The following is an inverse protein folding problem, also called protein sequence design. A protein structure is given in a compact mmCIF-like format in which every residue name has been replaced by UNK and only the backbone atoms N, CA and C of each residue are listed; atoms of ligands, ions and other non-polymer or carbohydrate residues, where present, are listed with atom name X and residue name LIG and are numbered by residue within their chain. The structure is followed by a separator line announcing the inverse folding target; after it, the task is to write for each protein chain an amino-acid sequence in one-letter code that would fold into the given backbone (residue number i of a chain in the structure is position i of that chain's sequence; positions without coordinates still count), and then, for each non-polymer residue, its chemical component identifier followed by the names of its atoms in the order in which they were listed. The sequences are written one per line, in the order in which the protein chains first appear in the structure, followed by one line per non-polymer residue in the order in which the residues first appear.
data_IF_380911896907
#
_entry.id   IF_380911896907
#
_cell.length_a   1.000
_cell.length_b   1.000
_cell.length_c   1.000
_cell.angle_alpha   90.00
_cell.angle_beta   90.00
_cell.angle_gamma   90.00
#
_symmetry.space_group_name_H-M   'P 1'
#
loop_
_entity.id
_entity.type
_entity.pdbx_description
1 polymer ?
#
# COMPACT_ATOMS: atom_id res chain seq x y z
N UNK A 1 19.14 35.61 8.22
CA UNK A 1 20.01 34.38 8.24
C UNK A 1 18.83 33.08 7.55
N UNK A 2 19.54 32.82 6.36
CA UNK A 2 18.53 32.05 6.07
C UNK A 2 18.18 30.20 6.41
N UNK A 3 17.14 29.94 7.17
CA UNK A 3 17.11 28.84 6.75
C UNK A 3 17.04 27.61 5.69
N UNK A 4 18.03 26.97 5.29
CA UNK A 4 18.24 26.08 5.14
C UNK A 4 17.45 24.97 5.39
N UNK A 5 16.00 24.90 4.85
CA UNK A 5 15.62 23.46 5.42
C UNK A 5 16.20 22.05 4.23
N UNK A 6 16.89 21.28 5.18
CA UNK A 6 17.88 20.13 4.74
C UNK A 6 16.37 19.38 3.93
N UNK A 7 16.47 19.71 2.49
CA UNK A 7 15.60 18.94 1.61
C UNK A 7 15.76 17.71 1.60
N UNK A 8 15.44 17.00 2.10
CA UNK A 8 15.57 14.98 1.82
C UNK A 8 15.04 14.66 0.36
N UNK A 9 15.83 14.16 -0.10
CA UNK A 9 15.22 13.10 -1.16
C UNK A 9 13.98 12.51 -0.96
N UNK A 10 12.98 12.44 -2.53
CA UNK A 10 12.24 11.94 -2.31
C UNK A 10 12.03 10.23 -2.07
N UNK A 11 13.21 9.38 -1.86
CA UNK A 11 13.19 8.23 -1.66
C UNK A 11 13.80 8.11 0.39
N UNK A 12 14.57 9.52 0.49
CA UNK A 12 14.34 9.81 2.33
C UNK A 12 13.11 9.76 2.98
N UNK A 13 11.99 10.54 1.75
CA UNK A 13 10.56 10.90 2.69
C UNK A 13 9.71 9.37 1.99
N UNK A 14 10.30 8.16 1.32
CA UNK A 14 9.47 6.98 1.38
C UNK A 14 10.05 6.13 2.43
N UNK A 15 11.37 6.50 3.00
CA UNK A 15 11.87 5.86 3.89
C UNK A 15 11.15 6.57 5.42
N UNK A 16 10.84 7.68 5.20
CA UNK A 16 10.64 8.45 6.14
C UNK A 16 9.48 7.97 6.64
N UNK A 17 8.62 7.28 5.39
CA UNK A 17 6.95 6.75 5.86
C UNK A 17 6.97 5.29 5.88
N UNK A 18 8.11 4.42 6.02
CA UNK A 18 8.05 3.13 6.26
C UNK A 18 8.45 2.67 4.79
N UNK A 19 8.42 3.11 3.50
CA UNK A 19 8.72 2.19 2.41
C UNK A 19 9.99 1.64 2.91
N UNK A 20 10.40 0.72 2.25
CA UNK A 20 11.86 -0.01 2.02
C UNK A 20 12.18 -0.57 0.38
N UNK A 21 12.78 0.10 -0.08
CA UNK A 21 13.42 -0.21 -1.52
C UNK A 21 13.45 -1.87 -1.57
N UNK A 22 12.98 -2.43 -2.95
CA UNK A 22 12.87 -4.31 -2.86
C UNK A 22 13.95 -4.29 -3.99
N UNK A 23 14.26 -3.28 -4.62
CA UNK A 23 15.10 -3.52 -5.96
C UNK A 23 14.67 -2.70 -7.41
N UNK A 24 14.93 -3.23 -8.44
CA UNK A 24 14.16 -3.30 -9.93
C UNK A 24 13.39 -4.40 -10.29
N UNK A 25 12.18 -3.19 -10.87
CA UNK A 25 11.36 -4.46 -11.54
C UNK A 25 12.18 -4.74 -12.91
N UNK A 26 11.34 -5.89 -13.26
CA UNK A 26 11.51 -6.36 -14.58
C UNK A 26 11.96 -5.49 -15.79
N UNK A 27 11.10 -4.52 -15.42
CA UNK A 27 10.91 -3.43 -16.41
C UNK A 27 11.80 -2.47 -16.54
N UNK A 28 12.52 -2.42 -15.23
CA UNK A 28 13.53 -1.24 -14.70
C UNK A 28 13.10 -0.28 -13.99
N UNK A 29 11.82 -0.35 -13.73
CA UNK A 29 11.47 0.45 -12.77
C UNK A 29 11.56 0.21 -11.79
N UNK A 30 11.70 1.15 -10.38
CA UNK A 30 12.67 0.78 -9.33
C UNK A 30 11.29 0.45 -8.53
N UNK A 31 11.41 -0.10 -7.36
CA UNK A 31 10.65 -1.10 -6.55
C UNK A 31 10.33 -0.34 -4.82
N UNK A 32 9.21 0.02 -3.72
CA UNK A 32 9.27 0.00 -2.72
C UNK A 32 8.15 -0.80 -2.03
N UNK A 33 8.33 -1.36 -1.22
CA UNK A 33 7.13 -1.79 -0.07
C UNK A 33 6.83 -1.52 1.57
N UNK A 34 5.57 -1.00 1.41
CA UNK A 34 5.24 -0.85 2.77
C UNK A 34 4.29 -2.18 3.25
N UNK A 35 5.08 -2.44 4.39
CA UNK A 35 4.06 -3.53 5.13
C UNK A 35 3.25 -2.77 5.91
N UNK A 36 2.20 -2.15 6.47
CA UNK A 36 1.58 -1.83 6.66
C UNK A 36 0.90 -2.32 8.01
N UNK A 37 0.69 -3.20 7.92
CA UNK A 37 0.61 -4.53 9.26
C UNK A 37 0.77 -6.06 8.87
N UNK A 38 0.73 -7.26 9.40
CA UNK A 38 1.16 -8.36 9.23
C UNK A 38 -0.15 -8.78 7.81
N UNK A 39 -1.37 -7.97 7.49
CA UNK A 39 -2.13 -8.84 6.42
C UNK A 39 -1.94 -7.47 5.17
N UNK A 40 -1.62 -6.43 5.52
CA UNK A 40 -1.74 -5.20 4.60
C UNK A 40 -0.62 -5.04 4.23
N UNK A 41 -0.20 -4.67 2.62
CA UNK A 41 1.17 -4.01 2.18
C UNK A 41 0.74 -3.38 0.85
N UNK A 42 1.47 -2.37 1.27
CA UNK A 42 1.63 -1.38 0.24
C UNK A 42 2.84 -1.48 -0.95
N UNK A 43 2.62 -1.07 -2.33
CA UNK A 43 3.52 -1.45 -3.40
C UNK A 43 3.86 -0.49 -4.23
N UNK A 44 5.30 0.50 -4.19
CA UNK A 44 5.42 1.38 -5.07
C UNK A 44 5.77 0.86 -6.26
N UNK A 45 5.88 1.10 -7.60
CA UNK A 45 6.66 1.22 -8.64
C UNK A 45 6.39 2.63 -9.01
N UNK A 46 8.20 2.65 -9.64
CA UNK A 46 8.31 3.92 -10.17
C UNK A 46 8.74 4.13 -11.84
N UNK A 47 8.01 4.82 -12.20
CA UNK A 47 7.96 5.37 -13.60
C UNK A 47 8.60 6.46 -14.49
N UNK A 48 9.22 6.94 -13.56
CA UNK A 48 10.13 8.04 -13.81
C UNK A 48 9.33 9.52 -13.43
N UNK A 49 8.56 10.01 -14.08
CA UNK A 49 7.68 10.72 -14.02
C UNK A 49 6.81 10.86 -13.18
N UNK A 50 6.34 9.76 -12.46
CA UNK A 50 5.02 9.22 -11.59
C UNK A 50 5.46 8.13 -10.74
N UNK A 51 4.81 7.91 -9.79
CA UNK A 51 4.41 6.54 -9.32
C UNK A 51 3.05 5.57 -10.01
N UNK A 52 3.11 4.61 -9.20
CA UNK A 52 2.13 3.91 -9.21
C UNK A 52 2.11 2.90 -8.23
N UNK A 53 0.85 3.55 -6.76
CA UNK A 53 0.37 2.84 -5.77
C UNK A 53 -0.39 1.43 -5.88
N UNK A 54 -0.13 0.50 -5.30
CA UNK A 54 -0.83 -0.45 -5.36
C UNK A 54 -1.09 -1.10 -3.62
N UNK A 55 -1.81 -2.10 -3.54
CA UNK A 55 -1.94 -3.01 -2.08
C UNK A 55 -2.48 -4.24 -2.22
N UNK A 56 -2.04 -5.20 -0.80
CA UNK A 56 -2.46 -6.43 -1.26
C UNK A 56 -3.14 -6.39 0.42
N UNK A 57 -4.04 -7.43 0.60
CA UNK A 57 -4.34 -7.41 2.08
C UNK A 57 -4.74 -9.43 1.89
N UNK A 58 -4.21 -10.15 2.79
CA UNK A 58 -4.62 -11.19 3.21
C UNK A 58 -5.73 -11.21 3.56
N UNK A 59 -6.93 -11.72 3.16
CA UNK A 59 -8.04 -11.40 3.85
C UNK A 59 -8.28 -13.30 3.88
N UNK A 60 -7.49 -14.07 3.21
CA UNK A 60 -7.91 -15.21 3.42
C UNK A 60 -7.35 -15.71 5.54
N UNK A 61 -6.17 -15.01 5.48
CA UNK A 61 -5.58 -15.14 6.97
C UNK A 61 -5.82 -14.46 7.77
N UNK A 62 -6.30 -13.12 7.53
CA UNK A 62 -7.19 -12.41 8.39
C UNK A 62 -8.59 -12.85 8.96
N UNK A 63 -9.17 -13.49 8.00
CA UNK A 63 -10.46 -13.96 8.82
C UNK A 63 -10.13 -15.67 9.27
N UNK A 64 -9.15 -16.20 9.14
CA UNK A 64 -8.80 -17.35 9.93
C UNK A 64 -8.16 -17.32 11.52
N UNK A 65 -7.41 -16.12 11.22
CA UNK A 65 -6.73 -15.53 12.73
C UNK A 65 -8.20 -15.57 13.62
N UNK A 66 -8.90 -14.85 13.15
CA UNK A 66 -10.63 -14.30 13.96
C UNK A 66 -11.51 -15.65 14.00
N UNK A 67 -11.00 -16.86 13.83
CA UNK A 67 -11.89 -18.18 13.86
C UNK A 67 -12.97 -18.21 12.89
N UNK A 68 -12.85 -17.50 11.63
CA UNK A 68 -13.65 -17.57 10.67
C UNK A 68 -13.51 -18.25 9.69
N UNK A 69 -14.55 -18.34 8.76
CA UNK A 69 -13.93 -19.48 7.95
C UNK A 69 -14.36 -19.06 6.40
N UNK A 70 -13.72 -19.29 5.30
CA UNK A 70 -13.73 -19.01 3.93
C UNK A 70 -14.26 -20.24 2.93
N UNK A 71 -15.12 -20.01 2.23
CA UNK A 71 -15.46 -21.12 1.19
C UNK A 71 -14.72 -22.02 0.42
N UNK A 72 -13.41 -20.88 0.45
CA UNK A 72 -12.11 -21.40 -0.95
C UNK A 72 -11.87 -22.27 -0.27
N UNK A 73 -11.61 -23.35 -0.98
CA UNK A 73 -10.58 -24.19 -0.79
C UNK A 73 -8.90 -24.13 -0.59
N UNK A 74 -8.61 -23.58 -1.34
CA UNK A 74 -7.29 -22.69 -0.84
C UNK A 74 -7.30 -21.33 -0.03
N UNK A 75 -7.19 -21.41 1.15
CA UNK A 75 -7.66 -19.70 1.70
C UNK A 75 -6.61 -18.70 1.41
N UNK A 76 -4.88 -19.27 1.59
CA UNK A 76 -3.67 -18.39 1.00
C UNK A 76 -4.14 -17.99 -0.33
N UNK A 77 -5.40 -18.14 -1.12
CA UNK A 77 -5.60 -17.73 -2.61
C UNK A 77 -6.78 -16.60 -2.33
N UNK A 78 -7.05 -16.14 -0.98
CA UNK A 78 -7.99 -15.17 -0.59
C UNK A 78 -7.29 -13.83 -0.21
N UNK A 79 -7.23 -13.31 -1.04
CA UNK A 79 -7.10 -11.62 -1.21
C UNK A 79 -7.40 -10.68 -1.73
N UNK A 80 -7.71 -9.52 -0.95
CA UNK A 80 -7.87 -8.59 -1.44
C UNK A 80 -7.13 -6.81 -2.40
N UNK A 81 -7.24 -6.78 -3.30
CA UNK A 81 -6.42 -5.98 -4.41
C UNK A 81 -7.56 -4.32 -4.83
N UNK A 82 -6.86 -3.62 -4.86
CA UNK A 82 -7.59 -2.29 -5.75
C UNK A 82 -8.18 -2.75 -6.75
N UNK A 83 -9.28 -2.41 -6.92
CA UNK A 83 -9.47 -2.42 -8.21
C UNK A 83 -8.61 -1.65 -9.56
N UNK A 84 -8.38 -0.68 -9.57
CA UNK A 84 -7.37 0.11 -10.48
C UNK A 84 -6.67 0.33 -9.59
N UNK A 85 -4.75 0.11 -9.70
CA UNK A 85 -3.78 1.35 -9.28
C UNK A 85 -3.81 2.03 -9.67
N UNK A 86 -3.37 3.23 -8.24
CA UNK A 86 -3.50 4.58 -8.02
C UNK A 86 -1.75 5.61 -8.94
N UNK A 87 -2.12 5.84 -10.22
CA UNK A 87 -0.69 6.98 -10.21
C UNK A 87 -0.84 8.53 -9.81
N UNK A 88 0.58 8.75 -9.22
CA UNK A 88 0.49 9.60 -8.05
C UNK A 88 1.71 10.40 -8.98
N UNK A 89 1.99 11.81 -8.58
CA UNK A 89 3.45 12.84 -8.70
C UNK A 89 4.21 11.67 -7.55
N UNK A 90 5.80 12.29 -7.60
CA UNK A 90 6.88 12.20 -7.11
C UNK A 90 6.93 13.17 -5.93
N UNK A 91 5.16 12.80 -5.17
CA UNK A 91 5.54 13.83 -4.24
C UNK A 91 4.86 12.78 -2.67
N UNK A 92 5.33 12.96 -1.80
CA UNK A 92 5.25 11.98 -0.61
C UNK A 92 3.61 12.88 0.25
N UNK A 93 3.06 13.77 0.58
CA UNK A 93 2.11 14.67 0.57
C UNK A 93 0.99 13.80 -0.19
N UNK A 94 0.98 13.56 -1.20
CA UNK A 94 -0.03 12.87 -2.21
C UNK A 94 -0.17 11.46 -1.44
N UNK A 95 1.02 10.62 -2.08
CA UNK A 95 1.11 8.95 -1.47
C UNK A 95 0.22 8.79 -0.16
N UNK A 96 0.82 9.75 0.85
CA UNK A 96 0.27 9.66 2.35
C UNK A 96 -1.53 10.35 2.31
N UNK A 97 -1.67 11.16 1.45
CA UNK A 97 -3.11 11.28 1.08
C UNK A 97 -3.94 10.01 0.59
N UNK A 98 -3.54 9.52 -0.21
CA UNK A 98 -3.97 8.35 -1.40
C UNK A 98 -4.07 6.89 -0.06
N UNK A 99 -3.09 6.75 0.91
CA UNK A 99 -2.56 5.87 1.89
C UNK A 99 -3.33 5.96 2.80
N UNK A 100 -4.37 7.24 3.33
CA UNK A 100 -5.43 7.70 4.23
C UNK A 100 -6.59 7.13 3.35
N UNK A 101 -6.64 8.00 2.49
CA UNK A 101 -7.49 7.52 1.72
C UNK A 101 -8.07 5.51 1.35
N UNK A 102 -7.39 4.71 1.27
CA UNK A 102 -7.25 3.56 0.84
C UNK A 102 -7.68 2.84 2.51
N UNK A 103 -6.84 3.06 3.24
CA UNK A 103 -7.45 3.04 4.60
C UNK A 103 -8.78 3.08 5.54
N UNK A 104 -9.45 4.25 4.77
CA UNK A 104 -11.23 4.58 5.27
C UNK A 104 -11.61 3.89 4.43
N UNK A 105 -11.23 3.28 2.76
CA UNK A 105 -12.18 2.35 2.70
C UNK A 105 -12.01 0.57 2.59
N UNK A 106 -11.09 0.39 3.43
CA UNK A 106 -10.72 -0.60 4.04
C UNK A 106 -11.71 -0.65 5.13
N UNK A 107 -12.12 -0.19 6.03
CA UNK A 107 -13.13 -0.37 6.96
C UNK A 107 -14.47 -0.61 6.63
N UNK A 108 -14.86 -2.28 6.90
CA UNK A 108 -15.95 -3.27 6.69
C UNK A 108 -16.32 -3.31 7.92
N UNK A 109 -17.36 -2.68 7.83
CA UNK A 109 -19.01 -2.73 8.83
C UNK A 109 -19.62 -3.95 8.37
N UNK A 110 -18.92 -5.11 8.96
CA UNK A 110 -19.91 -6.58 8.27
C UNK A 110 -21.11 -7.10 9.20
N UNK A 111 -21.43 -5.83 10.14
CA UNK A 111 -22.78 -5.61 11.14
C UNK A 111 -23.73 -4.98 10.40
N UNK A 112 -23.77 -3.98 9.17
CA UNK A 112 -24.17 -3.39 8.74
C UNK A 112 -25.52 -3.89 7.95
N UNK A 113 -26.84 -4.06 8.44
CA UNK A 113 -27.93 -4.72 7.79
C UNK A 113 -27.93 -3.92 6.56
N UNK A 114 -27.89 -2.71 6.25
CA UNK A 114 -27.79 -2.05 4.34
C UNK A 114 -26.67 -2.78 3.69
N UNK A 115 -25.57 -3.81 4.13
CA UNK A 115 -24.86 -3.93 2.86
C UNK A 115 -25.46 -4.87 2.05
#
# INVERSE_FOLDING_TARGET
MDGTVAGGTFDDELEALGFRAQGESRRGGRMWTLPFNRYLTFMLHDYHDNIVLTWSFELGDYLLARGWQVSTTDTSTTELYPQHDVKLPLDAAALRGEITRVLSTLRLDLGDPSL
#
